data_IF_572388143337
#
_entry.id   IF_572388143337
#
_cell.length_a   1.000
_cell.length_b   1.000
_cell.length_c   1.000
_cell.angle_alpha   90.00
_cell.angle_beta   90.00
_cell.angle_gamma   90.00
#
_symmetry.space_group_name_H-M   'P 1'
#
loop_
_entity.id
_entity.type
_entity.pdbx_description
1 polymer ?
#
# COMPACT_ATOMS: atom_id res chain seq x y z
N UNK A 1 3.64 -4.99 23.12
CA UNK A 1 2.29 -4.53 22.44
C UNK A 1 2.28 -4.74 21.50
N UNK A 2 1.49 -5.21 20.57
CA UNK A 2 1.36 -5.27 19.07
C UNK A 2 -0.01 -4.33 18.36
N UNK A 3 0.91 -3.66 17.60
CA UNK A 3 0.03 -3.17 16.54
C UNK A 3 -0.34 -2.83 15.10
N UNK A 4 -1.09 -2.80 14.44
CA UNK A 4 -1.47 -2.78 13.24
C UNK A 4 -0.30 -1.71 12.24
N UNK A 5 0.32 -1.80 11.42
CA UNK A 5 1.04 -0.53 10.43
C UNK A 5 0.52 0.83 10.51
N UNK A 6 -0.67 0.86 10.62
CA UNK A 6 -1.67 1.96 10.36
C UNK A 6 -1.77 2.18 12.34
N UNK A 7 -1.87 1.83 13.02
CA UNK A 7 -1.91 2.29 14.33
C UNK A 7 -1.08 2.53 15.03
N UNK A 8 0.25 1.69 14.38
CA UNK A 8 1.74 2.31 14.63
C UNK A 8 2.11 3.59 14.04
N UNK A 9 1.70 3.73 12.81
CA UNK A 9 1.58 5.03 12.23
C UNK A 9 1.30 6.40 13.00
N UNK A 10 -0.14 6.00 13.35
CA UNK A 10 -0.37 7.13 14.11
C UNK A 10 0.19 7.53 15.69
N UNK A 11 0.61 6.03 16.31
CA UNK A 11 1.57 6.25 17.46
C UNK A 11 2.71 7.10 17.52
N UNK A 12 3.05 7.07 15.80
CA UNK A 12 4.46 7.43 15.87
C UNK A 12 4.64 8.77 15.39
N UNK A 13 3.04 9.52 15.16
CA UNK A 13 2.41 10.98 14.22
C UNK A 13 3.51 10.76 12.75
N UNK A 14 3.90 9.38 12.23
CA UNK A 14 4.27 9.59 11.20
C UNK A 14 3.40 8.47 9.80
N UNK A 15 3.57 8.90 8.39
CA UNK A 15 2.46 8.46 7.65
C UNK A 15 2.97 7.14 7.14
N UNK A 16 1.68 6.53 7.21
CA UNK A 16 2.26 4.92 6.93
C UNK A 16 2.88 4.30 5.84
N UNK A 17 3.50 5.25 4.87
CA UNK A 17 4.90 4.79 4.18
C UNK A 17 6.24 4.66 4.77
N UNK A 18 5.91 5.71 5.49
CA UNK A 18 7.35 5.87 6.19
C UNK A 18 7.36 4.60 7.47
N UNK A 19 6.10 4.24 7.64
CA UNK A 19 6.32 2.66 8.40
C UNK A 19 7.12 1.66 7.55
N UNK A 20 6.17 1.29 5.89
CA UNK A 20 6.84 0.66 5.25
C UNK A 20 8.20 0.95 5.35
N UNK A 21 8.58 1.65 4.74
CA UNK A 21 10.13 2.19 4.66
C UNK A 21 10.99 1.52 5.35
N UNK A 22 10.18 2.03 6.73
CA UNK A 22 11.21 1.52 8.04
C UNK A 22 11.17 -0.10 8.22
N UNK A 23 10.18 -0.95 7.51
CA UNK A 23 10.08 -2.11 7.35
C UNK A 23 11.33 -2.90 6.55
N UNK A 24 10.97 -2.17 5.48
CA UNK A 24 12.17 -3.04 4.63
C UNK A 24 13.40 -2.58 5.44
N UNK A 25 13.68 -1.56 5.66
CA UNK A 25 14.87 -0.78 6.56
C UNK A 25 15.16 -2.15 7.52
N UNK A 26 14.37 -2.60 8.14
CA UNK A 26 14.73 -3.40 9.33
C UNK A 26 14.80 -2.77 10.33
N UNK A 27 14.01 -1.75 10.70
CA UNK A 27 14.33 -0.37 11.88
C UNK A 27 13.17 -1.17 12.37
N UNK A 28 12.04 -1.40 12.06
CA UNK A 28 10.69 -2.12 12.46
C UNK A 28 10.73 -3.88 13.28
N UNK A 29 10.92 -4.15 13.85
CA UNK A 29 10.41 -5.46 14.72
C UNK A 29 8.87 -5.75 14.31
N UNK A 30 8.70 -6.88 13.70
CA UNK A 30 7.54 -7.61 13.72
C UNK A 30 7.43 -8.68 14.05
N UNK A 31 6.20 -9.07 14.66
CA UNK A 31 5.25 -10.40 15.24
C UNK A 31 4.30 -10.90 14.40
N UNK A 32 4.66 -11.62 13.14
CA UNK A 32 3.37 -11.82 12.03
C UNK A 32 3.21 -10.30 11.20
N UNK A 33 1.75 -10.40 11.15
CA UNK A 33 1.28 -8.91 10.68
C UNK A 33 1.16 -7.71 11.18
N UNK A 34 1.92 -7.85 12.67
CA UNK A 34 1.70 -6.39 13.17
C UNK A 34 3.26 -5.99 14.04
N UNK A 35 2.89 -5.03 14.35
CA UNK A 35 4.66 -4.59 14.81
C UNK A 35 4.63 -4.37 16.24
N UNK A 36 5.83 -5.06 16.76
CA UNK A 36 5.84 -5.24 17.90
C UNK A 36 6.53 -3.98 18.26
N UNK A 37 5.73 -3.26 18.70
CA UNK A 37 6.25 -1.76 19.65
C UNK A 37 7.43 -1.88 20.65
N UNK A 38 7.04 -1.90 21.58
CA UNK A 38 8.26 -2.87 22.61
C UNK A 38 10.07 -2.97 22.11
N UNK A 39 9.58 -4.18 20.99
CA UNK A 39 11.12 -4.43 20.82
C UNK A 39 11.66 -3.30 19.67
N UNK A 40 10.38 -2.62 18.74
CA UNK A 40 10.98 -1.39 18.25
C UNK A 40 11.58 -0.47 18.61
N UNK A 41 10.73 0.02 19.56
CA UNK A 41 11.50 1.16 20.92
C UNK A 41 12.77 1.08 21.02
N UNK A 42 12.98 -0.50 21.52
CA UNK A 42 13.88 -1.05 21.93
C UNK A 42 15.18 -0.60 21.14
N UNK A 43 14.99 -1.59 19.68
CA UNK A 43 15.86 -0.99 18.63
C UNK A 43 16.20 0.44 18.29
N UNK A 44 15.26 1.52 18.56
CA UNK A 44 15.14 2.75 18.22
C UNK A 44 15.91 3.58 18.83
N UNK A 45 16.24 3.49 20.25
CA UNK A 45 16.32 4.31 21.18
C UNK A 45 18.56 4.37 20.86
N UNK A 46 18.79 3.52 19.82
CA UNK A 46 20.23 3.65 19.06
C UNK A 46 19.98 4.88 18.04
N UNK A 47 18.90 5.46 17.28
CA UNK A 47 18.92 5.38 15.98
C UNK A 47 17.74 6.81 16.05
N UNK A 48 18.46 8.57 16.02
CA UNK A 48 17.64 9.38 15.78
C UNK A 48 17.25 9.17 14.33
N UNK A 49 15.98 9.20 13.84
CA UNK A 49 15.44 9.13 12.81
C UNK A 49 15.11 10.88 12.47
N UNK A 50 15.66 11.41 11.12
CA UNK A 50 15.41 12.50 10.82
C UNK A 50 14.38 12.51 9.45
N UNK A 51 12.97 12.14 10.24
CA UNK A 51 12.28 12.20 8.98
C UNK A 51 11.62 13.41 8.22
N UNK A 52 13.12 13.95 7.76
CA UNK A 52 12.77 15.01 6.71
C UNK A 52 12.24 15.03 5.27
N UNK A 53 11.21 14.22 4.94
CA UNK A 53 11.00 14.26 3.57
C UNK A 53 9.30 15.30 3.90
N UNK A 54 8.92 16.04 2.78
CA UNK A 54 7.77 16.22 2.41
C UNK A 54 6.79 15.57 2.53
N UNK A 55 6.10 15.76 3.22
CA UNK A 55 4.93 14.54 3.30
C UNK A 55 3.68 15.10 2.52
N UNK A 56 3.07 14.48 1.74
CA UNK A 56 1.72 14.85 1.23
C UNK A 56 0.70 14.76 1.84
N UNK A 57 0.04 15.29 1.92
CA UNK A 57 -1.21 15.53 2.70
C UNK A 57 -2.30 13.62 2.57
N UNK A 58 -2.40 13.36 3.85
CA UNK A 58 -2.66 12.32 4.04
C UNK A 58 -4.23 12.53 4.82
N UNK A 59 -4.97 11.61 3.74
CA UNK A 59 -6.36 10.93 4.09
C UNK A 59 -6.53 10.28 5.35
N UNK A 60 -7.15 10.78 6.61
CA UNK A 60 -7.22 9.95 7.99
C UNK A 60 -8.84 9.32 7.92
N UNK A 61 -9.04 7.99 6.99
CA UNK A 61 -10.20 7.92 6.45
C UNK A 61 -10.25 6.44 7.08
N UNK A 62 -11.89 5.60 7.10
CA UNK A 62 -11.27 3.75 7.48
C UNK A 62 -11.66 3.46 6.59
N UNK A 63 -11.08 1.92 6.38
CA UNK A 63 -11.07 1.03 5.25
C UNK A 63 -12.31 1.45 4.36
N UNK A 64 -13.61 1.29 4.87
CA UNK A 64 -14.87 1.23 4.17
C UNK A 64 -14.81 2.58 3.26
N UNK A 65 -14.63 3.90 4.06
CA UNK A 65 -14.24 4.69 3.43
C UNK A 65 -13.74 4.80 2.08
N UNK A 66 -11.85 4.32 2.42
CA UNK A 66 -11.26 4.41 1.30
C UNK A 66 -12.07 3.72 0.39
N UNK A 67 -12.50 2.50 0.31
CA UNK A 67 -13.45 1.44 -0.71
C UNK A 67 -14.33 2.27 -1.64
N UNK A 68 -14.76 3.31 -0.79
CA UNK A 68 -16.16 4.22 -1.25
C UNK A 68 -15.76 5.13 -1.93
N UNK A 69 -14.33 6.02 -1.48
CA UNK A 69 -13.78 6.96 -2.34
C UNK A 69 -13.00 6.20 -3.83
N UNK A 70 -12.52 5.05 -3.70
CA UNK A 70 -11.99 3.92 -4.78
C UNK A 70 -13.29 4.26 -5.84
N UNK A 71 -14.50 3.55 -5.09
CA UNK A 71 -15.41 3.35 -6.35
C UNK A 71 -15.88 4.81 -6.92
N UNK A 72 -16.37 5.94 -6.18
CA UNK A 72 -16.52 6.76 -6.73
C UNK A 72 -15.65 7.55 -8.02
N UNK A 73 -14.77 7.20 -7.32
CA UNK A 73 -13.88 7.99 -8.69
C UNK A 73 -13.64 7.12 -9.43
N UNK A 74 -14.24 5.83 -9.70
CA UNK A 74 -14.19 4.55 -11.26
C UNK A 74 -14.19 5.42 -12.24
N UNK A 75 -13.30 5.00 -13.43
CA UNK A 75 -13.74 5.77 -14.65
C UNK A 75 -13.64 7.04 -14.64
N UNK A 76 -13.31 7.51 -14.02
CA UNK A 76 -13.33 9.38 -14.18
C UNK A 76 -11.87 9.91 -14.55
N UNK A 77 -11.12 8.96 -13.92
CA UNK A 77 -9.12 9.36 -14.26
C UNK A 77 -8.50 8.82 -15.61
N UNK A 78 -7.80 9.55 -15.71
CA UNK A 78 -7.33 8.95 -17.77
C UNK A 78 -6.44 7.64 -16.97
N UNK A 79 -6.58 6.42 -18.10
CA UNK A 79 -5.51 5.06 -17.47
C UNK A 79 -3.83 5.21 -18.12
N UNK A 80 -3.27 4.81 -17.21
CA UNK A 80 -1.96 5.04 -17.64
C UNK A 80 -1.76 4.06 -18.77
N UNK A 81 -0.51 4.83 -19.57
CA UNK A 81 -0.17 4.68 -20.74
C UNK A 81 1.16 4.08 -21.22
N UNK A 82 2.40 5.04 -20.29
CA UNK A 82 3.51 4.72 -20.56
C UNK A 82 4.03 3.21 -19.42
N UNK A 83 5.01 2.70 -19.74
CA UNK A 83 5.41 1.79 -18.97
C UNK A 83 5.79 2.30 -17.58
N UNK A 84 6.79 3.68 -17.45
CA UNK A 84 6.14 4.58 -16.30
C UNK A 84 5.54 5.02 -15.74
N UNK A 85 4.04 5.13 -16.60
CA UNK A 85 2.68 5.79 -15.54
C UNK A 85 2.34 4.22 -14.83
N UNK A 86 2.50 2.98 -15.59
CA UNK A 86 1.83 1.57 -15.27
C UNK A 86 2.63 1.29 -13.90
N UNK A 87 3.84 1.49 -13.95
CA UNK A 87 4.80 1.22 -12.90
C UNK A 87 4.19 2.31 -11.42
N UNK A 88 4.15 3.69 -11.51
CA UNK A 88 3.97 4.21 -11.20
C UNK A 88 2.84 4.30 -10.02
N UNK A 89 1.78 3.83 -10.88
CA UNK A 89 0.17 3.25 -10.08
C UNK A 89 0.17 2.31 -9.87
N UNK A 90 1.22 1.24 -10.00
CA UNK A 90 0.69 0.00 -9.37
C UNK A 90 1.60 -0.13 -8.32
N UNK A 91 2.93 0.77 -8.77
CA UNK A 91 3.71 1.50 -6.63
C UNK A 91 2.83 1.83 -5.64
N UNK A 92 1.80 2.76 -6.38
CA UNK A 92 1.46 3.50 -5.34
C UNK A 92 -0.01 2.87 -4.90
N UNK A 93 -0.80 2.03 -6.02
CA UNK A 93 -1.92 1.03 -5.28
C UNK A 93 -1.07 0.15 -4.44
N UNK A 94 -0.19 -0.68 -4.41
CA UNK A 94 0.45 -1.70 -3.56
C UNK A 94 0.69 -1.06 -2.82
N UNK A 95 1.53 -0.10 -2.77
CA UNK A 95 1.74 0.67 -0.88
C UNK A 95 0.59 0.80 -0.73
N UNK A 96 -0.72 1.61 -1.11
CA UNK A 96 -1.91 1.76 -0.44
C UNK A 96 -2.32 0.44 0.63
N UNK A 97 -1.99 -0.80 -0.04
CA UNK A 97 -2.52 -1.56 0.36
C UNK A 97 -1.73 -2.69 1.56
N UNK A 98 -0.23 -1.99 1.80
CA UNK A 98 0.88 -2.82 2.25
C UNK A 98 1.76 -3.69 1.68
N UNK A 99 1.40 -3.61 0.32
CA UNK A 99 2.29 -4.61 -0.75
C UNK A 99 3.33 -4.12 -1.21
N UNK A 100 4.98 -4.61 -1.47
CA UNK A 100 6.04 -4.46 -2.28
C UNK A 100 5.70 -4.88 -3.08
N UNK A 101 6.42 -4.15 -4.27
CA UNK A 101 6.16 -4.30 -5.60
C UNK A 101 7.54 -4.42 -6.61
N UNK A 102 8.22 -5.66 -7.24
CA UNK A 102 9.09 -5.77 -7.55
C UNK A 102 8.77 -5.94 -9.13
N UNK A 103 9.34 -5.61 -10.17
CA UNK A 103 9.40 -6.04 -11.31
C UNK A 103 10.39 -6.70 -12.06
N UNK A 104 9.81 -8.28 -12.36
CA UNK A 104 10.61 -9.07 -13.09
C UNK A 104 11.29 -8.79 -14.93
N UNK A 105 12.24 -9.54 -15.03
CA UNK A 105 11.75 -9.69 -16.75
C UNK A 105 10.60 -10.11 -17.23
N UNK A 106 10.80 -9.54 -18.55
CA UNK A 106 9.87 -10.21 -19.45
C UNK A 106 8.23 -9.50 -18.84
N UNK A 107 8.10 -8.67 -18.24
CA UNK A 107 6.98 -7.59 -17.90
C UNK A 107 6.90 -8.52 -16.61
N UNK A 108 6.96 -9.18 -16.17
CA UNK A 108 6.61 -9.70 -14.67
C UNK A 108 6.78 -8.52 -13.76
N UNK A 109 5.22 -8.97 -13.16
CA UNK A 109 5.04 -8.28 -11.58
C UNK A 109 5.25 -9.34 -10.06
N UNK A 110 5.67 -8.77 -9.36
CA UNK A 110 5.81 -9.73 -8.38
C UNK A 110 5.67 -8.81 -6.87
N UNK A 111 4.25 -9.22 -6.49
CA UNK A 111 3.55 -8.58 -5.41
C UNK A 111 3.68 -9.22 -4.06
N UNK A 112 4.78 -8.55 -2.84
CA UNK A 112 4.88 -9.12 -1.39
C UNK A 112 4.77 -8.57 -0.43
N UNK A 113 3.84 -9.33 0.57
CA UNK A 113 3.93 -8.70 1.79
C UNK A 113 4.47 -10.08 2.90
N UNK A 114 4.45 -9.91 3.89
CA UNK A 114 4.54 -10.77 4.77
C UNK A 114 4.16 -12.26 5.27
N UNK A 115 2.98 -12.23 4.78
CA UNK A 115 1.95 -13.49 4.68
C UNK A 115 2.13 -14.17 3.59
N UNK A 116 2.11 -13.27 2.40
CA UNK A 116 1.53 -13.23 0.90
C UNK A 116 2.47 -13.02 -0.35
N UNK A 117 2.53 -13.70 -1.05
CA UNK A 117 3.50 -13.82 -2.29
C UNK A 117 2.92 -13.71 -3.62
N UNK A 118 2.42 -12.94 -4.53
CA UNK A 118 1.91 -13.12 -5.79
C UNK A 118 2.32 -12.61 -7.33
N UNK A 119 2.86 -13.53 -8.08
CA UNK A 119 3.31 -13.72 -9.66
C UNK A 119 2.49 -13.57 -10.49
N UNK A 120 2.65 -12.39 -11.35
CA UNK A 120 1.94 -11.83 -12.72
C UNK A 120 2.66 -12.07 -13.68
N UNK A 121 2.77 -13.16 -14.42
CA UNK A 121 3.94 -13.48 -15.29
C UNK A 121 3.09 -13.47 -16.73
N UNK A 122 3.89 -13.59 -17.99
CA UNK A 122 3.27 -14.00 -19.27
C UNK A 122 2.58 -13.44 -19.59
N UNK A 123 2.72 -11.84 -20.37
CA UNK A 123 1.93 -11.03 -20.94
C UNK A 123 2.81 -9.65 -20.95
N UNK A 124 2.40 -8.63 -21.60
CA UNK A 124 2.29 -7.83 -21.12
C UNK A 124 2.57 -6.65 -19.92
N UNK A 125 3.01 -6.14 -20.15
CA UNK A 125 3.34 -5.20 -18.66
C UNK A 125 1.71 -4.77 -17.96
N UNK A 126 1.23 -4.20 -19.07
CA UNK A 126 0.05 -3.55 -18.82
C UNK A 126 -0.97 -4.50 -18.22
N UNK A 127 -1.32 -6.01 -18.95
CA UNK A 127 -1.87 -7.15 -18.36
C UNK A 127 -1.19 -7.48 -17.45
N UNK A 128 -0.54 -7.87 -16.57
CA UNK A 128 0.33 -8.00 -15.32
C UNK A 128 -0.69 -7.03 -14.37
N UNK A 129 -0.34 -5.61 -14.69
CA UNK A 129 -0.36 -4.54 -13.72
C UNK A 129 -1.74 -4.48 -13.49
N UNK A 130 -2.53 -5.48 -14.61
CA UNK A 130 -4.08 -5.45 -14.47
C UNK A 130 -4.63 -6.33 -13.35
N UNK A 131 -4.22 -7.29 -13.39
CA UNK A 131 -4.11 -8.47 -12.72
C UNK A 131 -3.47 -8.40 -11.21
N UNK A 132 -2.40 -7.37 -11.13
CA UNK A 132 -1.76 -6.42 -9.95
C UNK A 132 -2.94 -5.87 -8.92
N UNK A 133 -3.44 -5.12 -9.89
CA UNK A 133 -4.56 -4.08 -9.24
C UNK A 133 -5.70 -5.06 -9.04
N UNK A 134 -6.13 -5.24 -9.91
CA UNK A 134 -7.54 -6.36 -9.52
C UNK A 134 -7.33 -6.92 -8.30
N UNK A 135 -6.16 -7.63 -8.09
CA UNK A 135 -5.92 -8.47 -6.69
C UNK A 135 -5.89 -7.08 -5.20
N UNK A 136 -4.94 -6.15 -5.50
CA UNK A 136 -4.98 -5.24 -4.97
C UNK A 136 -6.95 -4.84 -4.29
N UNK A 137 -7.25 -4.45 -5.42
CA UNK A 137 -8.95 -3.78 -5.20
C UNK A 137 -9.62 -4.56 -4.49
N UNK A 138 -9.48 -6.35 -4.56
CA UNK A 138 -10.12 -7.21 -4.24
C UNK A 138 -9.42 -7.57 -2.44
N UNK A 139 -8.11 -7.23 -1.94
CA UNK A 139 -7.96 -6.68 -0.82
C UNK A 139 -8.33 -5.66 -0.34
N UNK A 140 -8.19 -4.90 -1.11
CA UNK A 140 -9.36 -3.76 -0.39
C UNK A 140 -10.28 -3.74 0.11
N UNK A 141 -11.25 -4.62 -1.02
CA UNK A 141 -13.08 -4.73 -0.75
C UNK A 141 -12.63 -5.56 0.55
N UNK A 142 -12.28 -6.88 0.58
CA UNK A 142 -11.96 -7.61 1.91
C UNK A 142 -11.91 -7.09 3.42
N UNK A 143 -10.90 -6.26 3.40
CA UNK A 143 -10.28 -5.17 4.26
C UNK A 143 -11.73 -4.02 4.41
N UNK A 144 -12.30 -3.71 3.57
CA UNK A 144 -13.43 -3.04 3.69
C UNK A 144 -14.71 -3.49 4.38
N UNK A 145 -14.96 -4.81 4.37
CA UNK A 145 -16.05 -5.60 4.66
C UNK A 145 -15.45 -6.31 5.99
N UNK A 146 -14.65 -6.69 6.36
CA UNK A 146 -14.16 -6.83 7.71
C UNK A 146 -13.72 -5.95 8.42
N UNK A 147 -13.39 -5.26 8.04
CA UNK A 147 -12.91 -4.24 9.34
C UNK A 147 -13.17 -2.71 8.46
N UNK A 148 -14.52 -2.98 8.15
CA UNK A 148 -15.02 -1.11 7.54
C UNK A 148 -14.33 0.16 8.67
N UNK A 149 -15.03 0.15 10.08
CA UNK A 149 -14.13 1.60 10.75
C UNK A 149 -13.27 1.19 11.14
N UNK A 150 -12.01 0.72 10.74
CA UNK A 150 -10.87 0.58 11.13
C UNK A 150 -9.61 1.46 10.37
N UNK A 151 -9.20 2.67 11.32
CA UNK A 151 -8.89 3.61 10.15
C UNK A 151 -7.25 3.51 9.93
N UNK A 152 -6.64 4.06 9.04
CA UNK A 152 -5.88 4.61 8.22
C UNK A 152 -5.64 5.62 7.45
N UNK A 153 -4.67 5.68 6.70
CA UNK A 153 -3.64 6.95 6.28
C UNK A 153 -3.34 6.74 4.80
N UNK A 154 -4.54 7.25 3.97
CA UNK A 154 -3.89 6.61 2.49
C UNK A 154 -3.50 8.67 1.80
N UNK A 155 -2.95 8.56 1.00
CA UNK A 155 -2.93 9.86 -0.41
C UNK A 155 -3.77 9.72 -1.13
N UNK A 156 -3.89 11.21 -1.35
CA UNK A 156 -4.87 10.79 -2.53
C UNK A 156 -5.00 9.98 -3.68
N UNK A 157 -3.51 10.43 -3.81
CA UNK A 157 -2.46 9.84 -4.88
C UNK A 157 -2.41 8.27 -4.97
N UNK A 158 -2.52 7.74 -3.77
CA UNK A 158 -2.60 6.27 -3.76
C UNK A 158 -4.52 5.77 -3.45
N UNK A 159 -5.53 6.81 -3.42
CA UNK A 159 -6.71 6.44 -3.97
C UNK A 159 -7.29 6.51 -5.17
N UNK A 160 -6.19 7.66 -6.54
CA UNK A 160 -6.55 7.73 -7.29
C UNK A 160 -5.92 6.59 -8.43
N UNK A 161 -4.60 5.98 -8.25
CA UNK A 161 -4.01 4.96 -8.38
C UNK A 161 -4.84 3.64 -8.24
N UNK A 162 -5.64 3.31 -7.16
CA UNK A 162 -6.59 2.00 -7.45
C UNK A 162 -7.87 2.25 -8.22
N UNK A 163 -8.26 3.68 -8.50
CA UNK A 163 -9.58 3.76 -9.25
C UNK A 163 -9.11 4.25 -10.55
N UNK A 164 -8.06 4.18 -11.29
CA UNK A 164 -6.96 4.72 -12.71
C UNK A 164 -7.29 3.72 -13.22
N UNK A 165 -7.39 2.55 -12.28
CA UNK A 165 -7.65 0.54 -13.11
C UNK A 165 -9.03 0.50 -13.24
N UNK A 166 -9.53 0.60 -14.02
CA UNK A 166 -10.94 0.34 -14.13
C UNK A 166 -11.04 -1.12 -14.98
N UNK A 167 -11.26 -1.81 -14.79
CA UNK A 167 -11.60 -3.34 -15.66
C UNK A 167 -12.90 -3.09 -16.73
N UNK A 168 -12.84 -3.07 -17.66
CA UNK A 168 -14.20 -3.33 -18.30
C UNK A 168 -14.63 -4.20 -18.49
N UNK A 169 -15.65 -3.92 -17.62
CA UNK A 169 -16.48 -5.86 -17.68
C UNK A 169 -17.29 -6.16 -19.32
#
# INVERSE_FOLDING_TARGET
MLMSKSAYAKHRGVSRQTVYAWIEKGEVVLSGSKIDVDATDSLQNGNTHNASQPEEPVLEITWGKLWEAVKASDGKLPQPVTEEQIQHCVNLAARAIGYSVEYLEDNGIYLHDFDAEHYFQGGQLVQNADLAIDLLRKTLCYAADECPDEPGDWTQAEVESLSQWRRED
#
